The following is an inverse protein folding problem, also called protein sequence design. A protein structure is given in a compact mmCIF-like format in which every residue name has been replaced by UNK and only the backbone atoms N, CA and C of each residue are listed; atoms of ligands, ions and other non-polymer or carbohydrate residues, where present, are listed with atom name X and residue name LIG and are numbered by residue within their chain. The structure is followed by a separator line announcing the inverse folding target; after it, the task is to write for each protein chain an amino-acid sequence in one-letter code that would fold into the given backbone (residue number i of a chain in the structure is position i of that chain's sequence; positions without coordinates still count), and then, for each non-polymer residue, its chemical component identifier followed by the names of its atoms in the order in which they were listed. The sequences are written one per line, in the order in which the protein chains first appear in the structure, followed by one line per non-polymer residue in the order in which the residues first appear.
data_IF_715038408992
#
_entry.id   IF_715038408992
#
_cell.length_a   1.000
_cell.length_b   1.000
_cell.length_c   1.000
_cell.angle_alpha   90.00
_cell.angle_beta   90.00
_cell.angle_gamma   90.00
#
_symmetry.space_group_name_H-M   'P 1'
#
loop_
_entity.id
_entity.type
_entity.pdbx_description
1 polymer ?
#
# COMPACT_ATOMS: atom_id res chain seq x y z
N UNK A 1 8.85 -11.55 -13.81
CA UNK A 1 8.85 -10.63 -14.63
C UNK A 1 10.54 -9.83 -13.46
N UNK A 2 11.28 -9.66 -14.36
CA UNK A 2 12.77 -8.58 -13.85
C UNK A 2 12.01 -7.57 -13.14
N UNK A 3 13.38 -7.28 -12.58
CA UNK A 3 13.65 -5.67 -12.03
C UNK A 3 13.92 -4.55 -12.97
N UNK A 4 12.90 -3.86 -12.94
CA UNK A 4 12.36 -2.53 -13.65
C UNK A 4 12.15 -2.94 -15.03
N UNK A 5 11.50 -4.12 -15.32
CA UNK A 5 10.90 -4.85 -16.53
C UNK A 5 9.70 -4.04 -18.02
N UNK A 6 9.15 -2.84 -17.02
CA UNK A 6 8.55 -2.33 -17.43
C UNK A 6 8.61 -0.55 -17.07
N UNK A 7 9.90 -0.47 -16.32
CA UNK A 7 9.99 0.98 -16.08
C UNK A 7 9.71 1.70 -17.38
N UNK A 8 9.52 2.94 -16.99
CA UNK A 8 9.37 4.06 -17.87
C UNK A 8 8.51 3.53 -18.97
N UNK A 9 7.50 2.70 -19.07
CA UNK A 9 6.63 2.45 -20.05
C UNK A 9 5.56 3.17 -19.95
N UNK A 10 5.79 4.29 -20.41
CA UNK A 10 4.42 5.32 -20.27
C UNK A 10 3.47 5.54 -21.40
N UNK A 11 3.45 4.40 -22.04
CA UNK A 11 2.10 4.25 -22.83
C UNK A 11 1.13 2.93 -22.50
N UNK A 12 1.96 2.27 -21.71
CA UNK A 12 1.08 0.78 -20.97
C UNK A 12 -0.13 1.40 -20.44
N UNK A 13 -1.61 1.11 -20.79
CA UNK A 13 -2.07 1.42 -20.49
C UNK A 13 -2.93 0.09 -19.53
N UNK A 14 -3.26 -1.21 -19.65
CA UNK A 14 -3.38 -2.08 -19.02
C UNK A 14 -2.01 -3.29 -18.52
N UNK A 15 -1.99 -3.89 -17.77
CA UNK A 15 -0.88 -4.42 -17.61
C UNK A 15 -0.75 -6.02 -18.47
N UNK A 16 -0.17 -6.63 -18.73
CA UNK A 16 0.15 -7.59 -19.81
C UNK A 16 -0.90 -8.73 -19.62
N UNK A 17 -1.46 -9.69 -20.48
CA UNK A 17 -1.86 -10.91 -19.78
C UNK A 17 -1.03 -12.24 -19.34
N UNK A 18 0.23 -12.00 -19.56
CA UNK A 18 0.82 -13.30 -18.70
C UNK A 18 0.79 -12.98 -17.13
N UNK A 19 0.26 -11.32 -17.11
CA UNK A 19 0.86 -11.05 -15.66
C UNK A 19 -0.81 -11.69 -15.09
N UNK A 20 -1.82 -11.56 -15.78
CA UNK A 20 -2.78 -12.01 -14.95
C UNK A 20 -3.36 -13.57 -14.89
N UNK A 21 -2.82 -14.18 -16.17
CA UNK A 21 -3.51 -15.61 -16.05
C UNK A 21 -2.26 -16.73 -15.23
N UNK A 22 -0.54 -16.24 -14.96
CA UNK A 22 -0.12 -17.30 -14.48
C UNK A 22 -0.25 -17.62 -12.94
N UNK A 23 0.10 -18.63 -12.72
CA UNK A 23 -0.10 -19.17 -11.22
C UNK A 23 0.48 -19.03 -10.03
N UNK A 24 2.27 -18.42 -11.44
CA UNK A 24 3.06 -18.04 -10.02
C UNK A 24 4.03 -17.32 -11.05
N UNK A 25 3.76 -15.78 -10.64
CA UNK A 25 4.66 -14.56 -11.13
C UNK A 25 5.49 -14.00 -10.13
N UNK A 26 6.30 -13.62 -9.92
CA UNK A 26 6.83 -13.12 -9.04
C UNK A 26 7.11 -11.62 -10.02
N UNK A 27 7.13 -10.42 -9.40
CA UNK A 27 7.30 -8.92 -9.80
C UNK A 27 8.34 -8.55 -9.02
N UNK A 28 9.63 -8.29 -9.67
CA UNK A 28 10.76 -7.65 -9.16
C UNK A 28 10.63 -6.14 -8.73
N UNK A 29 11.22 -5.88 -7.93
CA UNK A 29 11.60 -4.64 -7.51
C UNK A 29 11.37 -3.08 -8.89
N UNK A 30 10.33 -2.16 -8.36
CA UNK A 30 9.91 -1.08 -8.87
C UNK A 30 9.34 -2.15 -11.28
N UNK A 31 9.04 -3.05 -11.15
CA UNK A 31 8.79 -3.71 -12.62
C UNK A 31 8.04 -2.37 -13.10
N UNK A 32 6.85 -1.93 -12.77
CA UNK A 32 6.10 -0.92 -13.14
C UNK A 32 6.05 -0.13 -12.93
N UNK A 33 7.53 0.58 -12.67
CA UNK A 33 7.77 2.00 -12.01
C UNK A 33 7.40 3.29 -12.74
N UNK A 34 6.77 4.20 -12.84
CA UNK A 34 6.29 5.18 -13.08
C UNK A 34 6.00 4.49 -15.30
N UNK A 35 4.85 3.45 -14.54
CA UNK A 35 4.23 3.77 -15.88
C UNK A 35 3.21 4.47 -15.87
N UNK A 36 2.72 5.40 -16.42
CA UNK A 36 2.20 6.71 -16.80
C UNK A 36 1.25 6.36 -16.87
N UNK A 37 0.66 5.26 -17.84
CA UNK A 37 -0.98 5.51 -18.36
C UNK A 37 -1.33 4.22 -18.23
N UNK A 38 -0.80 3.41 -16.96
CA UNK A 38 -1.59 2.65 -16.12
C UNK A 38 -2.70 3.29 -15.54
N UNK A 39 -3.99 2.77 -15.75
CA UNK A 39 -5.22 2.85 -15.09
C UNK A 39 -5.76 2.27 -13.99
N UNK A 40 -5.83 1.04 -14.17
CA UNK A 40 -5.98 0.16 -13.25
C UNK A 40 -5.46 -1.44 -12.56
N UNK A 41 -5.47 -1.62 -11.56
CA UNK A 41 -4.41 -3.00 -11.55
C UNK A 41 -5.20 -3.70 -10.62
N UNK A 42 -5.35 -5.19 -11.16
CA UNK A 42 -5.70 -6.33 -10.21
C UNK A 42 -4.63 -7.48 -10.05
N UNK A 43 -4.10 -7.75 -9.26
CA UNK A 43 -3.08 -8.57 -8.70
C UNK A 43 -3.79 -10.01 -8.29
N UNK A 44 -3.89 -10.98 -8.85
CA UNK A 44 -3.98 -12.40 -8.24
C UNK A 44 -3.53 -12.51 -7.15
N UNK A 45 -4.23 -13.43 -6.38
CA UNK A 45 -3.77 -14.27 -5.11
C UNK A 45 -2.40 -14.78 -5.68
N UNK A 46 -1.99 -15.70 -6.61
CA UNK A 46 -0.72 -15.90 -7.08
C UNK A 46 0.58 -15.58 -7.12
N UNK A 47 0.25 -13.60 -7.27
CA UNK A 47 1.02 -12.90 -7.19
C UNK A 47 2.31 -12.47 -6.35
N UNK A 48 3.59 -12.58 -6.65
CA UNK A 48 4.59 -12.09 -5.43
C UNK A 48 4.89 -10.82 -6.16
N UNK A 49 4.85 -9.96 -4.89
CA UNK A 49 5.66 -8.59 -5.66
C UNK A 49 6.50 -7.76 -4.59
N UNK A 50 7.29 -6.59 -4.90
CA UNK A 50 8.47 -6.22 -4.20
C UNK A 50 8.17 -5.07 -3.95
N UNK A 51 9.52 -4.26 -3.51
CA UNK A 51 9.24 -2.70 -3.46
C UNK A 51 8.61 -1.92 -4.83
N UNK A 52 8.18 -0.64 -4.37
CA UNK A 52 8.25 0.72 -5.61
C UNK A 52 7.95 0.06 -6.94
N UNK A 53 6.49 -1.12 -6.77
CA UNK A 53 6.01 -1.78 -8.13
C UNK A 53 5.43 -1.12 -8.95
N UNK A 54 4.43 -0.11 -8.35
CA UNK A 54 3.63 0.58 -9.07
C UNK A 54 4.04 2.01 -9.19
N UNK A 55 5.17 2.52 -8.45
CA UNK A 55 5.87 4.09 -8.22
C UNK A 55 5.89 4.76 -9.29
N UNK A 56 5.22 5.94 -9.03
CA UNK A 56 5.15 7.03 -10.10
C UNK A 56 4.14 6.80 -11.34
N UNK A 57 2.85 5.41 -10.70
CA UNK A 57 1.77 5.59 -12.14
C UNK A 57 0.75 6.62 -11.94
N UNK A 58 1.03 7.64 -12.57
CA UNK A 58 0.49 9.04 -12.02
C UNK A 58 -1.26 8.85 -12.43
N UNK A 59 -1.40 8.20 -13.65
CA UNK A 59 -2.96 7.79 -14.29
C UNK A 59 -3.16 6.82 -13.53
N UNK A 60 -2.56 5.87 -12.82
CA UNK A 60 -3.25 4.91 -11.50
C UNK A 60 -4.71 5.61 -10.79
N UNK A 61 -5.92 4.77 -10.95
CA UNK A 61 -7.37 5.29 -10.48
C UNK A 61 -7.56 4.26 -9.80
N UNK A 62 -7.42 2.85 -9.69
CA UNK A 62 -7.34 1.74 -9.32
C UNK A 62 -6.75 0.94 -8.75
N UNK A 63 -6.54 0.10 -7.50
CA UNK A 63 -5.80 -1.21 -7.31
C UNK A 63 -6.67 -2.15 -6.39
N UNK A 64 -6.33 -3.23 -6.63
CA UNK A 64 -6.93 -4.13 -6.36
C UNK A 64 -5.78 -5.27 -6.08
N UNK A 65 -5.28 -5.70 -4.55
CA UNK A 65 -4.66 -6.55 -4.65
C UNK A 65 -5.15 -7.96 -3.77
N UNK A 66 -4.88 -9.08 -4.26
CA UNK A 66 -5.48 -10.37 -4.03
C UNK A 66 -4.65 -11.31 -3.15
N UNK A 67 -3.72 -10.65 -3.48
CA UNK A 67 -2.44 -12.17 -3.19
C UNK A 67 -1.81 -11.26 -1.95
N UNK A 68 -1.20 -12.28 -0.89
CA UNK A 68 -0.43 -12.57 0.19
C UNK A 68 1.02 -11.52 0.31
N UNK A 69 0.72 -10.78 -1.03
CA UNK A 69 2.65 -10.10 -1.40
C UNK A 69 3.66 -11.65 -1.45
N UNK A 70 4.82 -11.14 -1.67
CA UNK A 70 5.84 -12.15 -1.14
C UNK A 70 5.92 -12.03 -0.12
N UNK A 71 5.82 -13.30 0.60
CA UNK A 71 6.13 -14.41 1.45
C UNK A 71 7.47 -15.08 1.17
N UNK A 72 8.74 -14.17 1.19
CA UNK A 72 9.54 -15.27 0.57
C UNK A 72 9.36 -16.64 1.13
N UNK A 73 10.07 -17.46 0.88
CA UNK A 73 10.39 -19.04 1.63
C UNK A 73 11.77 -19.01 2.28
N UNK A 74 12.15 -19.76 2.91
CA UNK A 74 12.98 -19.49 3.77
C UNK A 74 14.32 -19.43 3.65
N UNK A 75 14.70 -19.90 1.89
CA UNK A 75 15.62 -19.31 1.82
C UNK A 75 16.00 -18.39 0.90
N UNK A 76 14.75 -17.80 0.41
CA UNK A 76 15.05 -16.16 0.04
C UNK A 76 14.87 -15.25 0.78
N UNK A 77 14.91 -15.48 2.08
CA UNK A 77 14.05 -14.22 3.30
C UNK A 77 15.86 -14.07 3.83
N UNK A 78 17.12 -14.86 3.81
CA UNK A 78 18.25 -14.55 4.44
C UNK A 78 19.00 -13.30 3.42
N UNK A 79 18.51 -12.82 1.69
CA UNK A 79 18.53 -12.20 1.66
C UNK A 79 17.84 -11.11 1.22
N UNK A 80 16.76 -10.54 1.95
CA UNK A 80 15.48 -9.64 1.38
C UNK A 80 15.58 -9.22 3.41
N UNK A 81 15.21 -7.89 3.52
CA UNK A 81 15.00 -7.48 4.51
C UNK A 81 13.95 -7.40 5.04
N UNK A 82 13.61 -7.98 5.58
CA UNK A 82 12.10 -8.77 6.16
C UNK A 82 11.04 -7.66 6.32
N UNK A 83 11.72 -6.15 6.93
CA UNK A 83 11.11 -5.32 7.24
C UNK A 83 10.86 -4.17 6.32
N UNK A 84 11.50 -4.41 4.67
CA UNK A 84 11.41 -3.44 3.57
C UNK A 84 10.73 -3.56 2.77
N UNK A 85 9.54 -5.02 2.88
CA UNK A 85 8.74 -5.91 1.32
C UNK A 85 7.34 -4.69 1.80
N UNK A 86 7.34 -4.35 0.21
CA UNK A 86 6.25 -3.28 0.04
C UNK A 86 6.57 -1.80 0.29
N UNK A 87 7.63 -1.43 0.61
CA UNK A 87 8.18 0.08 0.50
C UNK A 87 7.60 0.46 -0.77
N UNK A 88 7.31 1.60 -0.95
CA UNK A 88 6.98 3.08 -1.76
C UNK A 88 6.31 2.09 -2.72
N UNK A 89 5.19 1.17 -2.75
CA UNK A 89 4.24 0.45 -3.90
C UNK A 89 3.89 1.48 -4.58
N UNK A 90 3.17 2.05 -3.84
CA UNK A 90 2.42 3.19 -4.87
C UNK A 90 2.30 4.62 -4.35
N UNK A 91 3.56 4.99 -3.64
CA UNK A 91 4.04 6.14 -4.10
C UNK A 91 4.11 6.95 -5.20
N UNK A 92 3.73 8.14 -5.19
CA UNK A 92 3.57 9.43 -5.88
C UNK A 92 2.46 8.84 -7.24
N UNK A 93 1.66 7.80 -6.91
CA UNK A 93 0.36 7.43 -7.49
C UNK A 93 -0.69 8.68 -7.58
N UNK A 94 -0.89 9.32 -8.19
CA UNK A 94 -1.55 11.08 -7.68
C UNK A 94 -2.76 10.60 -7.94
N UNK A 95 -3.26 10.00 -9.16
CA UNK A 95 -4.69 9.51 -9.34
C UNK A 95 -5.68 8.49 -8.61
N UNK A 96 -4.30 7.77 -7.66
CA UNK A 96 -4.95 6.43 -7.50
C UNK A 96 -6.70 7.03 -6.04
N UNK A 97 -7.75 6.81 -6.63
CA UNK A 97 -8.69 6.88 -5.82
C UNK A 97 -9.19 5.74 -4.65
N UNK A 98 -8.80 5.07 -4.80
CA UNK A 98 -9.16 3.40 -4.13
C UNK A 98 -8.27 2.36 -4.61
N UNK A 99 -7.52 1.92 -2.97
CA UNK A 99 -6.97 0.34 -2.99
C UNK A 99 -7.49 -0.31 -2.16
N UNK A 100 -7.72 -1.41 -2.49
CA UNK A 100 -8.03 -2.83 -1.73
C UNK A 100 -7.02 -3.72 -1.86
N UNK A 101 -6.41 -3.77 -0.39
CA UNK A 101 -5.06 -4.52 -0.30
C UNK A 101 -6.01 -6.34 0.68
N UNK A 102 -5.00 -7.13 0.31
CA UNK A 102 -5.34 -8.54 0.94
C UNK A 102 -5.22 -8.19 2.26
N UNK A 103 -5.96 -8.99 3.32
CA UNK A 103 -6.48 -8.82 4.45
C UNK A 103 -5.48 -9.71 4.98
N UNK A 104 -4.14 -10.34 4.78
CA UNK A 104 -3.81 -11.41 4.63
C UNK A 104 -1.81 -10.16 4.82
N UNK A 105 -2.30 -9.05 4.46
CA UNK A 105 -1.12 -8.34 5.19
C UNK A 105 -0.51 -8.29 6.43
N UNK A 106 0.63 -8.33 6.95
CA UNK A 106 0.76 -7.90 8.39
C UNK A 106 1.51 -6.35 8.32
N UNK A 107 1.77 -5.80 7.25
CA UNK A 107 2.34 -4.63 7.52
C UNK A 107 2.51 -3.26 6.63
N UNK A 108 1.98 -2.34 6.69
CA UNK A 108 2.20 -1.25 6.04
C UNK A 108 3.10 -0.69 6.10
N UNK A 109 4.29 -0.92 5.10
CA UNK A 109 5.58 -0.19 5.04
C UNK A 109 5.92 1.22 4.71
N UNK A 110 7.22 1.42 4.56
CA UNK A 110 7.33 2.84 4.56
C UNK A 110 6.90 3.57 2.94
N UNK A 111 6.43 4.65 3.51
CA UNK A 111 6.04 5.34 1.55
C UNK A 111 4.85 4.61 1.17
N UNK A 112 4.03 3.64 1.15
CA UNK A 112 3.41 2.96 0.18
C UNK A 112 2.52 3.39 -0.30
N UNK A 113 1.86 4.24 0.26
CA UNK A 113 1.01 5.59 -0.70
C UNK A 113 1.20 6.92 -0.32
N UNK A 114 2.59 6.84 0.09
CA UNK A 114 2.99 8.25 -0.10
C UNK A 114 2.64 9.58 -1.34
N UNK A 115 1.99 10.72 -1.27
CA UNK A 115 1.75 11.56 -1.88
C UNK A 115 0.31 10.71 -3.13
N UNK A 116 -0.17 10.07 -2.77
CA UNK A 116 -1.47 9.39 -3.21
C UNK A 116 -2.52 10.51 -2.89
N UNK A 117 -2.37 11.94 -3.77
CA UNK A 117 -3.01 12.76 -3.28
C UNK A 117 -4.73 12.77 -3.64
N UNK A 118 -5.00 11.80 -4.69
CA UNK A 118 -6.37 12.04 -4.26
C UNK A 118 -6.95 10.43 -3.81
N UNK A 119 -5.93 9.70 -3.07
CA UNK A 119 -6.67 8.63 -2.23
C UNK A 119 -7.86 8.89 -1.92
N UNK A 120 -9.20 8.34 -1.71
CA UNK A 120 -10.48 8.50 -0.48
C UNK A 120 -10.66 7.22 -0.15
N UNK A 121 -10.33 6.11 -0.26
CA UNK A 121 -10.70 4.69 0.12
C UNK A 121 -9.49 3.95 0.10
N UNK A 122 -9.26 3.32 1.33
CA UNK A 122 -8.26 2.16 1.06
C UNK A 122 -8.34 1.53 2.52
N UNK A 123 -8.55 0.22 2.28
CA UNK A 123 -8.86 -0.53 3.85
C UNK A 123 -7.17 -1.16 4.78
N UNK A 124 -7.13 -0.83 5.56
CA UNK A 124 -6.16 -1.84 6.18
C UNK A 124 -6.41 -2.65 6.93
N UNK A 125 -5.60 -3.81 6.66
CA UNK A 125 -5.41 -5.35 6.51
C UNK A 125 -6.15 -5.90 8.17
N UNK A 126 -6.55 -7.00 8.13
CA UNK A 126 -7.58 -7.21 9.53
C UNK A 126 -6.13 -7.73 10.28
N UNK A 127 -4.83 -8.60 9.25
CA UNK A 127 -3.91 -9.13 10.16
C UNK A 127 -3.03 -7.72 10.40
N UNK A 128 -2.94 -6.79 9.88
CA UNK A 128 -1.86 -5.56 9.71
C UNK A 128 -1.65 -5.03 11.32
N UNK A 129 -0.01 -5.19 11.74
CA UNK A 129 0.09 -4.99 12.97
C UNK A 129 1.42 -3.94 13.20
N UNK A 130 1.59 -3.26 11.53
CA UNK A 130 2.42 -1.98 11.87
C UNK A 130 2.13 -1.13 10.64
N UNK A 131 1.82 0.37 10.50
CA UNK A 131 1.78 1.57 9.32
C UNK A 131 3.30 1.79 9.45
N UNK A 132 3.83 2.17 8.64
CA UNK A 132 5.25 2.59 8.86
C UNK A 132 5.18 4.22 8.26
N UNK A 133 6.69 4.65 8.14
CA UNK A 133 7.41 5.75 7.66
C UNK A 133 6.65 6.43 6.67
N UNK A 134 5.79 7.42 6.92
CA UNK A 134 5.85 8.70 5.66
C UNK A 134 3.91 7.58 4.84
N UNK A 135 3.62 6.11 5.78
CA UNK A 135 3.13 5.43 4.95
C UNK A 135 1.60 6.43 4.22
N UNK A 136 1.16 7.30 4.29
CA UNK A 136 0.09 7.95 4.30
C UNK A 136 0.17 9.43 3.77
N UNK A 137 1.71 9.72 3.60
CA UNK A 137 1.91 11.37 3.58
C UNK A 137 0.97 11.80 2.74
N UNK A 138 1.12 13.16 2.66
CA UNK A 138 0.07 13.78 1.44
C UNK A 138 -1.34 13.11 0.88
N UNK A 139 -1.80 12.56 1.52
CA UNK A 139 -3.22 11.61 1.03
C UNK A 139 -4.36 12.95 1.36
N UNK A 140 -4.16 14.05 0.78
CA UNK A 140 -5.02 14.64 1.16
C UNK A 140 -6.35 14.80 0.92
N UNK A 141 -7.02 13.62 0.15
CA UNK A 141 -8.17 13.37 0.10
C UNK A 141 -8.87 11.90 0.59
N UNK A 142 -7.87 11.88 1.66
CA UNK A 142 -8.05 10.56 2.46
C UNK A 142 -9.01 11.20 3.96
N UNK A 143 -10.17 10.65 3.76
CA UNK A 143 -10.49 11.35 4.71
C UNK A 143 -11.55 10.21 6.04
N UNK A 144 -11.64 9.37 6.35
CA UNK A 144 -12.09 8.09 6.60
C UNK A 144 -11.15 7.21 6.45
N UNK A 145 -10.67 6.50 7.72
CA UNK A 145 -9.46 5.38 7.27
C UNK A 145 -9.74 4.52 8.61
N UNK A 146 -10.73 3.17 8.81
CA UNK A 146 -10.70 2.50 10.18
C UNK A 146 -9.16 1.62 10.12
N UNK A 147 -8.61 1.29 11.36
CA UNK A 147 -7.05 1.21 11.96
C UNK A 147 -8.15 -0.34 12.69
N UNK A 148 -7.83 -1.33 12.03
CA UNK A 148 -8.42 -2.75 13.03
C UNK A 148 -7.24 -2.94 14.70
N UNK A 149 -8.04 -3.18 15.33
CA UNK A 149 -7.47 -3.56 16.57
C UNK A 149 -5.93 -4.67 17.04
N UNK A 150 -5.73 -5.17 15.47
CA UNK A 150 -4.30 -5.89 15.20
C UNK A 150 -3.63 -5.14 15.36
N UNK A 151 -3.38 -3.63 15.33
CA UNK A 151 -2.32 -2.62 14.73
C UNK A 151 -2.00 -2.48 16.40
N UNK A 152 -0.37 -2.50 16.00
CA UNK A 152 0.14 -2.75 17.63
C UNK A 152 1.32 -1.42 17.65
N UNK A 153 1.54 -0.81 16.33
CA UNK A 153 2.58 0.35 15.79
C UNK A 153 2.39 1.00 15.00
N UNK A 154 2.16 2.66 14.80
CA UNK A 154 2.02 3.19 13.84
C UNK A 154 3.35 4.17 14.18
N UNK A 155 4.06 4.58 13.29
CA UNK A 155 4.83 5.66 12.95
C UNK A 155 4.57 7.34 13.06
N UNK A 156 4.86 7.92 13.97
CA UNK A 156 4.99 9.38 14.54
C UNK A 156 4.30 10.25 12.60
N UNK A 157 5.18 9.59 11.53
CA UNK A 157 4.96 10.76 10.38
C UNK A 157 4.25 9.67 9.49
N UNK A 158 3.25 8.49 9.71
CA UNK A 158 2.11 7.57 9.10
C UNK A 158 1.45 8.59 7.96
N UNK A 159 0.58 9.76 9.16
CA UNK A 159 -0.49 10.63 7.99
C UNK A 159 -0.18 11.90 8.09
N UNK A 160 1.03 11.97 7.94
CA UNK A 160 2.04 13.24 7.99
C UNK A 160 1.27 14.03 6.67
N UNK A 161 0.46 15.20 6.98
CA UNK A 161 0.24 16.15 5.23
C UNK A 161 -1.63 15.38 4.98
N UNK A 162 -2.20 14.79 5.82
CA UNK A 162 -3.71 13.96 6.25
C UNK A 162 -4.70 15.10 6.56
N UNK A 163 -4.59 15.62 5.93
CA UNK A 163 -5.19 17.20 7.12
C UNK A 163 -7.05 16.88 7.35
N UNK A 164 -7.49 16.14 6.64
CA UNK A 164 -8.82 16.11 6.83
C UNK A 164 -9.54 14.74 6.77
N UNK A 165 -8.09 14.04 7.35
CA UNK A 165 -8.33 12.32 7.69
C UNK A 165 -8.87 12.15 9.24
N UNK A 166 -10.01 11.69 9.29
CA UNK A 166 -10.63 11.31 11.01
C UNK A 166 -10.22 9.59 10.83
N UNK A 167 -9.89 8.98 11.70
CA UNK A 167 -9.27 7.90 12.18
C UNK A 167 -10.77 7.16 13.05
N UNK A 168 -10.81 5.81 12.26
CA UNK A 168 -12.43 4.80 13.23
C UNK A 168 -11.11 3.96 13.81
N UNK A 169 -11.28 3.94 15.08
CA UNK A 169 -10.33 2.83 16.14
C UNK A 169 -11.59 2.40 17.05
N UNK A 170 -11.08 1.35 17.52
CA UNK A 170 -11.56 1.31 19.12
C UNK A 170 -11.20 1.07 20.14
N UNK A 171 -11.80 1.80 20.91
CA UNK A 171 -11.84 2.09 22.29
C UNK A 171 -10.53 1.35 22.83
N UNK A 172 -9.41 2.01 23.52
CA UNK A 172 -8.49 1.37 24.25
C UNK A 172 -7.28 1.00 23.23
N UNK A 173 -7.28 0.82 22.21
CA UNK A 173 -6.20 0.28 21.16
C UNK A 173 -5.28 1.31 20.56
N UNK A 174 -4.38 0.41 20.28
CA UNK A 174 -3.17 1.42 20.13
C UNK A 174 -3.46 2.39 19.18
N UNK A 175 -4.48 2.04 18.22
CA UNK A 175 -4.84 3.30 17.49
C UNK A 175 -5.08 4.22 17.75
N UNK A 176 -6.31 4.28 19.12
CA UNK A 176 -6.52 5.36 20.14
C UNK A 176 -5.76 6.00 20.16
N UNK A 177 -4.81 5.32 21.52
CA UNK A 177 -3.74 6.08 22.28
C UNK A 177 -3.00 6.92 21.03
N UNK A 178 -2.87 6.32 19.86
CA UNK A 178 -2.00 7.06 18.99
C UNK A 178 -2.91 8.61 18.54
N UNK A 179 -3.88 8.40 18.12
CA UNK A 179 -4.77 9.58 17.57
C UNK A 179 -4.48 10.49 18.46
N UNK A 180 -4.51 10.13 19.96
CA UNK A 180 -4.77 11.29 21.30
C UNK A 180 -3.73 11.99 21.35
N UNK A 181 -2.40 11.33 21.18
CA UNK A 181 -0.97 11.49 21.48
C UNK A 181 -0.77 12.56 20.33
N UNK A 182 -1.28 12.52 18.89
CA UNK A 182 -0.82 13.27 17.75
C UNK A 182 -1.91 14.25 17.12
N UNK A 183 -2.94 14.38 18.53
CA UNK A 183 -3.92 15.23 17.72
C UNK A 183 -4.74 14.67 16.55
N UNK A 184 -4.94 13.38 16.43
CA UNK A 184 -5.54 13.64 15.22
C UNK A 184 -6.61 12.86 15.37
N UNK A 185 -8.57 13.56 14.06
CA UNK A 185 -9.24 13.51 14.62
C UNK A 185 -9.75 12.31 14.43
N UNK A 186 -10.41 11.60 15.19
CA UNK A 186 -11.22 10.21 15.65
C UNK A 186 -12.36 10.15 15.89
N UNK A 187 -12.63 8.68 15.56
CA UNK A 187 -14.37 8.17 16.37
C UNK A 187 -14.21 7.03 16.70
N UNK A 188 -15.12 6.50 17.81
CA UNK A 188 -14.97 5.25 18.24
C UNK A 188 -15.83 4.19 17.44
N UNK A 189 -15.07 3.16 17.44
CA UNK A 189 -16.31 2.31 16.83
C UNK A 189 -16.45 1.05 17.53
N UNK A 190 -17.52 0.29 17.44
CA UNK A 190 -17.90 -1.13 18.37
C UNK A 190 -16.37 -2.17 17.93
#
# INVERSE_FOLDING_TARGET
VGRQAFYLCKRMKNLPDFVKNHRKCIYSQAAFKNARALTNIKLSSNVQYTNALFKGCTSLKSAYIQGKGFLPNAKTWKYMNKNKINEEMFSGCRSLKTAKLYNGITRLNARMFADCVKLQKVNIPKKCTYIGINTFRNCKSLRKLTIPKSVKKIDKTAFRGCKKLTLYVKKGSYAHKYAKKYHIKYKLVK
#
